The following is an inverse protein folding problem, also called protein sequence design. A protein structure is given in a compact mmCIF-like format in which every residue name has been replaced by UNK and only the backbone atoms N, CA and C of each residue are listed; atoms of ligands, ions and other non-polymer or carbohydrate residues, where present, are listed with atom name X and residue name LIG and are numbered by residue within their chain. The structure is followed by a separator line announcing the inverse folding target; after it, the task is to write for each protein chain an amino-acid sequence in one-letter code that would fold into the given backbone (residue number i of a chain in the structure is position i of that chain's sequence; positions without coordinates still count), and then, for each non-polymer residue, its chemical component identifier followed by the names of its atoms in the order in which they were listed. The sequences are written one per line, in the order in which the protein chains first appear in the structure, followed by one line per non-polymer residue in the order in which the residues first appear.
data_IF_833003098293
#
_entry.id   IF_833003098293
#
_cell.length_a   1.000
_cell.length_b   1.000
_cell.length_c   1.000
_cell.angle_alpha   90.00
_cell.angle_beta   90.00
_cell.angle_gamma   90.00
#
_symmetry.space_group_name_H-M   'P 1'
#
loop_
_entity.id
_entity.type
_entity.pdbx_description
1 polymer ?
#
# COMPACT_ATOMS: atom_id res chain seq x y z
N UNK A 1 10.03 11.11 7.64
CA UNK A 1 9.78 9.96 6.84
C UNK A 1 10.55 8.89 6.57
N UNK A 2 11.93 9.32 6.52
CA UNK A 2 12.78 8.73 5.61
C UNK A 2 13.18 7.63 5.83
N UNK A 3 13.15 7.03 7.29
CA UNK A 3 13.80 5.15 7.32
C UNK A 3 12.47 4.25 7.65
N UNK A 4 11.50 4.98 7.76
CA UNK A 4 10.20 4.04 8.61
C UNK A 4 10.46 3.28 9.47
N UNK A 5 9.88 2.37 9.59
CA UNK A 5 10.07 1.05 11.17
C UNK A 5 11.25 -0.16 10.68
N UNK A 6 11.51 -0.36 9.39
CA UNK A 6 12.33 -1.29 8.84
C UNK A 6 13.81 -0.65 8.89
N UNK A 7 13.77 0.91 9.61
CA UNK A 7 15.68 1.06 9.00
C UNK A 7 16.17 1.46 7.75
N UNK A 8 15.66 0.95 6.84
CA UNK A 8 16.05 1.74 5.28
C UNK A 8 15.65 2.98 5.37
N UNK A 9 16.36 3.58 4.28
CA UNK A 9 16.43 4.62 3.59
C UNK A 9 15.72 4.20 1.92
N UNK A 10 15.18 4.89 1.38
CA UNK A 10 15.04 4.75 -0.14
C UNK A 10 16.07 3.97 -0.64
N UNK A 11 17.34 4.70 -0.49
CA UNK A 11 18.21 4.47 -1.29
C UNK A 11 18.65 2.60 -1.03
N UNK A 12 18.44 2.50 -0.11
CA UNK A 12 19.16 1.26 0.94
C UNK A 12 17.94 0.03 0.50
N UNK A 13 16.33 0.30 0.68
CA UNK A 13 15.80 -0.70 -0.31
C UNK A 13 15.76 -0.63 -1.70
N UNK A 14 16.18 0.33 -2.29
CA UNK A 14 16.30 0.56 -3.71
C UNK A 14 17.28 -0.91 -4.23
N UNK A 15 18.62 -0.47 -3.18
CA UNK A 15 19.22 -1.65 -3.63
C UNK A 15 19.34 -2.68 -3.04
N UNK A 16 18.37 -2.97 -2.30
CA UNK A 16 18.61 -5.08 -1.90
C UNK A 16 17.11 -5.06 -2.97
N UNK A 17 16.30 -4.30 -3.28
CA UNK A 17 15.38 -4.69 -4.23
C UNK A 17 15.69 -5.14 -5.62
N UNK A 18 16.86 -4.45 -5.85
CA UNK A 18 17.35 -4.45 -7.49
C UNK A 18 18.14 -5.74 -7.63
N UNK A 19 19.37 -5.87 -6.66
CA UNK A 19 20.06 -6.73 -6.38
C UNK A 19 19.11 -8.37 -5.92
N UNK A 20 18.30 -8.58 -6.00
CA UNK A 20 17.14 -9.57 -5.26
C UNK A 20 16.31 -10.12 -6.46
N UNK A 21 16.50 -8.91 -7.59
CA UNK A 21 15.67 -8.75 -8.63
C UNK A 21 16.60 -9.32 -9.60
N UNK A 22 17.90 -9.20 -9.64
CA UNK A 22 18.82 -9.63 -10.26
C UNK A 22 19.65 -11.19 -10.07
N UNK A 23 19.20 -11.11 -8.83
CA UNK A 23 19.54 -12.68 -8.40
C UNK A 23 18.66 -13.89 -8.71
N UNK A 24 17.01 -13.75 -8.79
CA UNK A 24 16.06 -14.18 -9.16
C UNK A 24 15.98 -14.11 -10.06
N UNK A 25 16.45 -13.55 -11.40
CA UNK A 25 15.78 -12.81 -12.67
C UNK A 25 15.02 -12.37 -12.96
N UNK A 26 13.99 -11.70 -11.97
CA UNK A 26 13.20 -11.36 -12.45
C UNK A 26 13.29 -9.53 -13.10
N UNK A 27 12.91 -9.60 -14.17
CA UNK A 27 13.14 -8.66 -15.38
C UNK A 27 11.91 -7.61 -15.41
N UNK A 28 10.67 -8.00 -15.24
CA UNK A 28 9.25 -7.43 -14.57
C UNK A 28 8.93 -7.17 -13.17
N UNK A 29 9.21 -5.74 -12.95
CA UNK A 29 8.59 -5.19 -11.55
C UNK A 29 9.23 -3.42 -11.72
N UNK A 30 8.72 -3.28 -11.04
CA UNK A 30 8.85 -1.51 -10.63
C UNK A 30 9.25 -1.32 -8.80
N UNK A 31 9.47 -0.36 -8.48
CA UNK A 31 9.93 0.30 -7.14
C UNK A 31 8.65 0.99 -7.20
N UNK A 32 7.71 0.99 -6.01
CA UNK A 32 6.74 1.71 -5.91
C UNK A 32 7.02 2.46 -4.42
N UNK A 33 6.88 3.96 -4.19
CA UNK A 33 6.47 4.64 -3.32
C UNK A 33 5.27 4.32 -2.92
N UNK A 34 4.59 3.72 -1.65
CA UNK A 34 3.41 3.41 -1.31
C UNK A 34 2.94 4.59 -0.26
N UNK A 35 2.02 4.96 -0.03
CA UNK A 35 1.19 5.91 1.02
C UNK A 35 2.48 7.16 1.30
N UNK A 36 2.77 8.27 0.17
CA UNK A 36 3.28 9.36 0.32
C UNK A 36 2.36 10.53 0.80
N UNK A 37 2.61 9.68 2.56
CA UNK A 37 1.14 10.61 3.18
C UNK A 37 1.46 11.89 3.64
N UNK A 38 0.14 12.70 3.73
CA UNK A 38 0.18 13.96 4.24
C UNK A 38 -1.19 14.19 4.79
N UNK A 39 -0.58 14.62 6.26
CA UNK A 39 -2.01 14.64 6.73
C UNK A 39 -2.00 15.79 7.44
N UNK A 40 -1.64 16.80 7.52
CA UNK A 40 -1.39 18.12 7.61
C UNK A 40 -1.40 19.50 7.00
N UNK A 41 -0.98 18.83 5.94
CA UNK A 41 -0.83 20.22 4.63
C UNK A 41 -0.06 21.01 4.85
N UNK A 42 0.73 21.23 6.51
CA UNK A 42 1.23 22.19 6.08
C UNK A 42 2.56 22.03 5.52
N UNK A 43 2.90 23.59 5.13
CA UNK A 43 4.31 24.26 4.21
C UNK A 43 5.87 22.99 4.42
N UNK A 44 5.52 22.77 5.94
CA UNK A 44 7.33 22.40 6.52
C UNK A 44 6.58 20.45 6.24
N UNK A 45 5.07 20.01 6.29
CA UNK A 45 5.02 18.74 5.65
C UNK A 45 5.10 18.47 4.73
N UNK A 46 4.78 19.39 3.78
CA UNK A 46 4.85 19.21 2.30
C UNK A 46 6.14 19.36 1.98
N UNK A 47 7.26 20.46 2.26
CA UNK A 47 8.51 19.91 2.24
C UNK A 47 9.12 19.04 2.35
N UNK A 48 9.08 18.34 3.95
CA UNK A 48 9.62 17.23 4.23
C UNK A 48 9.15 16.21 3.46
N UNK A 49 7.98 16.23 2.94
CA UNK A 49 7.53 15.40 1.78
C UNK A 49 8.33 14.71 0.67
N UNK A 50 8.53 16.45 -0.08
CA UNK A 50 9.47 16.57 -1.60
C UNK A 50 10.80 16.41 -1.08
N UNK A 51 11.45 16.48 -0.27
CA UNK A 51 12.94 16.02 0.08
C UNK A 51 13.04 14.10 0.16
N UNK A 52 11.34 13.75 1.10
CA UNK A 52 11.25 12.09 0.42
C UNK A 52 11.44 11.38 -0.77
N UNK A 53 10.41 12.91 -1.91
CA UNK A 53 10.50 12.26 -3.34
C UNK A 53 11.59 12.30 -3.73
N UNK A 54 11.86 13.36 -3.82
CA UNK A 54 13.09 13.51 -4.33
C UNK A 54 14.45 12.20 -3.57
N UNK A 55 14.91 11.80 -2.51
CA UNK A 55 15.75 10.90 -2.73
C UNK A 55 15.26 9.26 -3.34
N UNK A 56 13.61 9.14 -3.07
CA UNK A 56 12.92 8.11 -3.55
C UNK A 56 13.31 7.83 -5.33
N UNK A 57 13.52 9.29 -6.17
CA UNK A 57 13.58 9.57 -7.63
C UNK A 57 14.75 9.41 -7.85
N UNK A 58 15.93 9.68 -7.34
CA UNK A 58 17.39 10.04 -6.90
C UNK A 58 17.69 8.01 -6.74
N UNK A 59 16.89 7.03 -6.09
CA UNK A 59 16.80 5.97 -5.98
C UNK A 59 16.47 4.93 -7.33
N UNK A 60 15.61 5.65 -7.59
CA UNK A 60 15.48 4.57 -8.89
C UNK A 60 13.91 4.16 -8.82
N UNK A 61 13.03 5.18 -8.30
CA UNK A 61 11.76 4.51 -7.86
C UNK A 61 10.70 5.22 -9.22
N UNK A 62 10.02 4.45 -9.97
CA UNK A 62 9.45 5.20 -10.94
C UNK A 62 7.91 4.94 -10.90
N UNK A 63 7.53 4.69 -9.36
CA UNK A 63 5.76 4.91 -9.21
C UNK A 63 5.55 4.75 -8.02
N UNK A 64 4.27 5.75 -7.70
CA UNK A 64 4.52 7.07 -6.69
C UNK A 64 2.72 6.53 -6.24
N UNK A 65 2.73 6.37 -4.81
CA UNK A 65 1.06 6.79 -4.49
C UNK A 65 1.25 7.73 -3.36
N UNK A 66 0.43 8.83 -3.77
CA UNK A 66 -0.15 9.67 -3.36
C UNK A 66 -1.00 9.96 -2.06
N UNK A 67 -1.36 9.91 -0.95
CA UNK A 67 -2.15 10.16 0.09
C UNK A 67 -2.21 11.02 0.81
N UNK A 68 -2.95 12.05 0.34
CA UNK A 68 -3.45 13.16 0.71
C UNK A 68 -5.23 13.36 1.64
N UNK A 69 -5.36 11.93 1.84
CA UNK A 69 -7.11 12.00 2.03
C UNK A 69 -7.35 12.40 3.11
N UNK A 70 -6.22 12.38 4.35
CA UNK A 70 -6.86 13.07 5.33
C UNK A 70 -7.15 14.60 5.14
N UNK A 71 -6.52 15.16 4.25
CA UNK A 71 -7.20 16.50 4.06
C UNK A 71 -8.91 16.74 3.69
N UNK A 72 -9.22 16.95 4.33
CA UNK A 72 -10.95 17.02 4.24
C UNK A 72 -11.34 18.12 4.81
N UNK A 73 -12.50 19.18 3.82
CA UNK A 73 -12.50 20.60 4.06
C UNK A 73 -13.91 20.31 4.88
N UNK A 74 -14.33 19.96 6.02
CA UNK A 74 -15.90 19.72 6.38
C UNK A 74 -16.44 20.98 6.24
N UNK A 75 -16.07 22.09 5.99
CA UNK A 75 -17.26 23.13 5.84
C UNK A 75 -17.44 23.48 3.93
N UNK A 76 -17.03 22.54 3.51
CA UNK A 76 -17.37 22.79 2.13
C UNK A 76 -18.89 22.15 1.78
N UNK A 77 -19.19 23.19 0.94
CA UNK A 77 -20.52 22.72 0.44
C UNK A 77 -21.49 22.18 -0.42
N UNK A 78 -19.87 21.53 -1.48
CA UNK A 78 -20.17 20.48 -2.24
C UNK A 78 -18.39 19.93 -2.31
N UNK A 79 -19.03 18.47 -3.00
CA UNK A 79 -17.63 17.72 -3.41
C UNK A 79 -15.68 18.19 -3.36
N UNK A 80 -16.38 19.42 -4.49
CA UNK A 80 -15.23 20.10 -4.99
C UNK A 80 -14.17 20.51 -3.53
N UNK A 81 -15.84 21.65 -3.22
CA UNK A 81 -14.76 22.60 -1.74
C UNK A 81 -14.40 21.86 -1.26
N UNK A 82 -14.79 20.51 -0.27
CA UNK A 82 -14.85 19.73 0.28
C UNK A 82 -13.36 19.02 0.18
N UNK A 83 -12.92 18.28 -0.95
CA UNK A 83 -11.74 17.59 -1.53
C UNK A 83 -10.75 18.82 -1.87
N UNK A 84 -11.19 19.66 -1.97
CA UNK A 84 -10.12 21.07 -2.83
C UNK A 84 -8.72 20.91 -1.89
N UNK A 85 -8.61 20.69 -0.24
CA UNK A 85 -7.46 20.04 0.24
C UNK A 85 -6.57 19.41 0.19
N UNK A 86 -6.99 18.17 -0.15
CA UNK A 86 -6.70 16.77 -1.05
C UNK A 86 -6.36 17.23 -2.77
N UNK A 87 -7.09 17.65 -3.36
CA UNK A 87 -6.80 17.85 -4.62
C UNK A 87 -5.72 18.94 -5.27
N UNK A 88 -5.28 19.56 -4.54
CA UNK A 88 -4.15 20.73 -3.99
C UNK A 88 -2.96 19.99 -3.84
N UNK A 89 -2.81 19.39 -2.78
CA UNK A 89 -1.32 18.50 -2.33
C UNK A 89 -0.89 17.70 -3.06
N UNK A 90 -2.34 17.21 -3.49
CA UNK A 90 -2.30 15.57 -4.47
C UNK A 90 -2.10 16.29 -5.83
N UNK A 91 -2.35 17.12 -6.46
CA UNK A 91 -1.19 18.13 -7.49
C UNK A 91 -0.14 18.56 -7.77
N UNK A 92 0.19 19.35 -6.43
CA UNK A 92 1.46 19.71 -6.34
C UNK A 92 2.53 18.95 -5.71
N UNK A 93 2.18 17.52 -5.28
CA UNK A 93 3.23 16.20 -5.04
C UNK A 93 3.32 15.44 -6.48
N UNK A 94 2.29 15.47 -7.41
CA UNK A 94 2.50 14.44 -8.30
C UNK A 94 3.11 15.42 -9.89
N UNK A 95 2.82 16.70 -9.50
CA UNK A 95 3.44 18.03 -10.44
C UNK A 95 5.03 18.10 -9.97
N UNK A 96 5.83 17.69 -9.04
CA UNK A 96 7.08 17.66 -8.49
C UNK A 96 7.73 16.81 -8.83
N UNK A 97 7.10 15.65 -8.78
CA UNK A 97 7.77 14.22 -9.22
C UNK A 97 7.89 13.99 -10.47
N UNK A 98 6.78 14.46 -11.22
CA UNK A 98 7.30 14.78 -12.72
C UNK A 98 7.94 15.68 -13.23
N UNK A 99 8.53 16.92 -12.54
CA UNK A 99 9.55 17.30 -12.80
C UNK A 99 11.00 16.88 -12.20
N UNK A 100 10.99 16.25 -11.09
CA UNK A 100 12.06 15.51 -10.41
C UNK A 100 12.14 14.21 -11.69
N UNK A 101 11.34 13.83 -12.40
CA UNK A 101 11.67 12.71 -13.58
C UNK A 101 12.00 12.98 -15.12
N UNK A 102 12.39 14.56 -14.70
CA UNK A 102 12.37 15.30 -15.88
C UNK A 102 11.25 15.29 -17.22
N UNK A 103 9.52 14.67 -16.55
CA UNK A 103 8.87 14.70 -17.44
C UNK A 103 8.76 12.88 -18.10
N UNK A 104 9.74 12.28 -17.63
CA UNK A 104 9.41 10.73 -17.97
C UNK A 104 8.24 10.42 -17.16
N UNK A 105 7.79 8.88 -18.03
CA UNK A 105 6.36 8.52 -17.24
C UNK A 105 6.74 7.49 -16.11
N UNK A 106 5.76 7.94 -15.12
CA UNK A 106 5.46 6.88 -14.17
C UNK A 106 4.55 6.62 -13.38
N UNK A 107 4.51 5.81 -12.91
CA UNK A 107 2.88 5.17 -12.47
C UNK A 107 2.47 5.76 -11.30
N UNK A 108 1.73 6.58 -11.25
CA UNK A 108 0.81 7.74 -10.22
C UNK A 108 -0.20 6.69 -10.14
N UNK A 109 -0.51 6.83 -8.41
CA UNK A 109 -1.66 6.61 -7.55
C UNK A 109 -1.99 7.08 -6.91
N UNK A 110 -3.73 7.90 -6.57
CA UNK A 110 -3.47 8.83 -5.83
C UNK A 110 -5.03 8.24 -4.79
N UNK A 111 -5.06 8.87 -3.53
CA UNK A 111 -6.11 7.97 -2.59
C UNK A 111 -7.42 9.22 -2.59
N UNK A 112 -8.52 8.92 -2.39
CA UNK A 112 -9.50 9.55 -1.70
C UNK A 112 -10.60 9.29 -1.00
N UNK A 113 -11.18 9.76 0.25
CA UNK A 113 -11.12 9.02 0.97
C UNK A 113 -10.73 8.55 2.09
N UNK A 114 -10.46 7.99 3.56
CA UNK A 114 -9.55 8.31 4.17
C UNK A 114 -9.65 6.57 4.22
N UNK A 115 -8.74 5.56 4.38
CA UNK A 115 -9.09 3.90 4.22
C UNK A 115 -9.01 3.75 5.65
N UNK A 116 -9.96 2.94 6.34
CA UNK A 116 -9.85 2.81 7.88
C UNK A 116 -10.85 3.55 8.32
N UNK A 117 -10.80 4.75 7.79
CA UNK A 117 -11.94 6.03 8.59
C UNK A 117 -13.47 5.51 9.33
N UNK A 118 -13.38 5.96 10.34
CA UNK A 118 -14.94 5.50 11.03
C UNK A 118 -15.26 6.71 11.60
N UNK A 119 -16.79 6.94 11.95
CA UNK A 119 -17.67 7.97 12.60
C UNK A 119 -18.72 7.45 13.17
N UNK A 120 -19.43 7.78 13.53
CA UNK A 120 -20.40 7.37 14.39
C UNK A 120 -21.51 6.77 14.13
N UNK A 121 -21.74 6.65 12.47
CA UNK A 121 -22.20 5.80 11.86
C UNK A 121 -21.40 4.73 11.43
N UNK A 122 -20.51 4.36 11.43
CA UNK A 122 -19.37 3.37 11.12
C UNK A 122 -18.35 3.92 9.95
N UNK A 123 -18.02 2.90 9.28
CA UNK A 123 -17.22 3.02 8.06
C UNK A 123 -17.38 4.62 7.31
N UNK A 124 -16.48 5.11 7.54
CA UNK A 124 -16.78 6.00 5.94
C UNK A 124 -16.59 5.61 4.45
N UNK A 125 -17.47 5.25 3.81
CA UNK A 125 -17.10 5.56 2.29
C UNK A 125 -16.92 6.27 1.27
N UNK A 126 -15.85 6.46 0.88
CA UNK A 126 -15.35 7.07 -0.37
C UNK A 126 -17.07 6.95 -1.56
N UNK A 127 -17.95 7.69 -1.91
CA UNK A 127 -18.43 7.81 -2.94
C UNK A 127 -18.13 8.16 -3.96
N UNK A 128 -19.29 7.06 -6.14
CA UNK A 128 -18.77 7.67 -7.03
C UNK A 128 -18.38 9.00 -7.03
N UNK A 129 -19.66 9.70 -6.34
CA UNK A 129 -19.19 11.31 -6.83
C UNK A 129 -18.32 12.21 -6.23
N UNK A 130 -17.67 11.78 -5.21
CA UNK A 130 -16.28 11.75 -4.43
C UNK A 130 -14.96 11.72 -5.28
N UNK A 131 -15.46 10.39 -5.93
CA UNK A 131 -14.11 9.92 -6.95
C UNK A 131 -14.04 10.90 -7.90
N UNK A 132 -15.44 10.78 -8.78
CA UNK A 132 -15.16 11.42 -10.28
C UNK A 132 -14.95 12.84 -10.01
N UNK A 133 -15.62 13.42 -9.27
CA UNK A 133 -14.55 14.66 -8.57
C UNK A 133 -13.55 15.26 -8.46
N UNK A 134 -12.51 14.11 -8.12
CA UNK A 134 -11.47 13.86 -7.19
C UNK A 134 -10.80 13.93 -8.84
N UNK A 135 -10.58 13.14 -9.46
CA UNK A 135 -10.28 12.86 -10.85
C UNK A 135 -9.76 13.83 -11.63
N UNK A 136 -11.43 14.14 -11.88
CA UNK A 136 -11.76 15.06 -12.86
C UNK A 136 -11.11 16.44 -12.59
N UNK A 137 -11.21 17.13 -11.22
CA UNK A 137 -9.99 18.46 -10.37
C UNK A 137 -7.97 17.68 -11.02
N UNK A 138 -8.08 16.50 -10.99
CA UNK A 138 -6.57 16.63 -10.76
C UNK A 138 -6.63 16.33 -12.58
N UNK A 139 -7.45 15.92 -13.45
CA UNK A 139 -7.38 16.05 -14.76
C UNK A 139 -7.54 17.57 -15.42
N UNK A 140 -8.08 18.45 -15.06
CA UNK A 140 -8.14 19.44 -14.78
C UNK A 140 -6.97 20.29 -14.63
N UNK A 141 -6.24 20.37 -13.73
CA UNK A 141 -5.01 20.67 -13.27
C UNK A 141 -3.66 19.37 -14.13
N UNK A 142 -4.11 18.81 -15.26
CA UNK A 142 -2.60 17.88 -15.80
C UNK A 142 -2.17 16.99 -15.05
N UNK A 143 -3.01 16.54 -14.13
CA UNK A 143 -2.75 15.40 -13.34
C UNK A 143 -3.48 14.52 -13.53
N UNK A 144 -3.01 12.98 -14.18
CA UNK A 144 -3.31 12.05 -14.98
C UNK A 144 -3.11 10.23 -14.43
N UNK A 145 -4.04 10.47 -12.89
CA UNK A 145 -3.57 9.18 -12.30
C UNK A 145 -4.31 7.61 -12.91
N UNK A 146 -3.11 6.71 -13.10
CA UNK A 146 -3.38 5.49 -13.46
C UNK A 146 -4.03 4.32 -12.73
N UNK A 147 -3.90 4.98 -11.18
CA UNK A 147 -5.12 4.02 -10.15
C UNK A 147 -5.23 4.74 -9.04
N UNK A 148 -7.02 4.63 -8.56
CA UNK A 148 -6.95 5.26 -7.42
C UNK A 148 -7.46 4.44 -6.10
N UNK A 149 -7.07 4.73 -5.16
CA UNK A 149 -7.49 3.90 -3.78
C UNK A 149 -8.83 4.82 -3.41
N UNK A 150 -9.59 3.99 -2.92
CA UNK A 150 -10.81 4.49 -2.35
C UNK A 150 -11.01 3.99 -0.82
N UNK A 151 -11.96 4.56 -0.11
CA UNK A 151 -12.31 3.90 1.25
C UNK A 151 -13.62 2.61 1.01
N UNK A 152 -13.25 1.60 0.85
CA UNK A 152 -14.38 0.76 0.23
C UNK A 152 -14.74 -0.33 1.88
N UNK A 153 -14.59 0.22 3.17
CA UNK A 153 -15.15 -0.52 4.21
C UNK A 153 -13.74 -1.39 4.63
N UNK A 154 -12.53 -1.51 3.42
CA UNK A 154 -11.15 -2.23 3.71
C UNK A 154 -10.68 -1.44 5.47
N UNK A 155 -9.49 -2.02 5.86
CA UNK A 155 -9.09 -1.33 6.93
C UNK A 155 -7.12 -2.13 6.65
N UNK A 156 -6.41 -1.61 7.03
CA UNK A 156 -4.73 -1.92 7.55
C UNK A 156 -4.36 -2.87 8.16
N UNK A 157 -3.77 -3.76 8.09
CA UNK A 157 -3.03 -4.69 8.83
C UNK A 157 -4.15 -6.18 9.09
N UNK A 158 -4.34 -7.10 10.21
CA UNK A 158 -4.40 -8.28 10.89
C UNK A 158 -5.81 -7.49 11.53
N UNK A 159 -7.10 -7.77 11.60
CA UNK A 159 -7.80 -7.89 12.58
C UNK A 159 -8.58 -9.12 13.45
N UNK A 160 -9.05 -8.66 14.62
CA UNK A 160 -8.83 -9.75 15.69
C UNK A 160 -10.00 -9.04 16.33
N UNK A 161 -10.73 -10.06 16.79
CA UNK A 161 -12.12 -10.52 18.08
C UNK A 161 -11.78 -10.15 19.34
N UNK A 162 -12.61 -9.80 20.23
CA UNK A 162 -12.50 -9.31 21.71
C UNK A 162 -11.38 -10.13 22.37
N UNK A 163 -11.37 -11.58 22.00
CA UNK A 163 -10.39 -12.67 22.63
C UNK A 163 -9.23 -12.74 22.03
N UNK A 164 -9.03 -11.77 21.16
CA UNK A 164 -7.30 -11.85 20.11
C UNK A 164 -7.47 -12.59 19.19
N UNK A 165 -7.98 -13.26 19.06
CA UNK A 165 -8.27 -14.10 17.18
C UNK A 165 -8.19 -13.43 16.08
N UNK A 166 -7.42 -14.04 15.29
CA UNK A 166 -7.22 -13.08 13.74
C UNK A 166 -8.92 -13.50 13.38
N UNK A 167 -9.39 -12.38 12.90
CA UNK A 167 -10.59 -12.97 11.83
C UNK A 167 -10.44 -12.23 10.67
N UNK A 168 -10.78 -12.50 9.47
CA UNK A 168 -11.21 -12.20 8.32
C UNK A 168 -11.80 -10.94 8.18
N UNK A 169 -11.42 -9.94 7.66
CA UNK A 169 -11.72 -8.86 6.58
C UNK A 169 -12.90 -9.12 5.46
N UNK A 170 -14.26 -8.88 5.96
CA UNK A 170 -15.26 -9.13 5.24
C UNK A 170 -16.01 -7.77 4.79
N UNK A 171 -15.48 -6.35 5.31
CA UNK A 171 -16.14 -5.75 5.34
C UNK A 171 -15.69 -4.82 4.22
N UNK A 172 -15.49 -5.53 3.25
CA UNK A 172 -15.06 -4.99 1.67
C UNK A 172 -16.43 -5.15 1.08
N UNK A 173 -16.91 -3.15 0.70
CA UNK A 173 -18.14 -3.12 -0.31
C UNK A 173 -17.91 -3.45 -1.39
N UNK A 174 -18.13 -4.44 -2.01
CA UNK A 174 -17.51 -4.74 -3.55
C UNK A 174 -18.42 -4.02 -4.27
N UNK A 175 -19.86 -3.85 -4.10
CA UNK A 175 -20.80 -3.11 -4.60
C UNK A 175 -20.18 -1.87 -4.83
N UNK A 176 -20.55 -1.01 -3.99
CA UNK A 176 -19.42 0.39 -3.91
C UNK A 176 -17.91 0.76 -4.49
N UNK A 177 -17.57 -0.41 -4.63
CA UNK A 177 -16.01 -0.83 -5.12
C UNK A 177 -17.01 -0.83 -7.05
N UNK A 178 -17.59 -1.40 -6.75
CA UNK A 178 -18.30 -1.30 -8.59
C UNK A 178 -18.68 -0.29 -9.05
N UNK A 179 -19.45 0.31 -8.14
CA UNK A 179 -20.24 1.79 -8.35
C UNK A 179 -19.64 2.81 -8.93
N UNK A 180 -18.23 3.20 -7.90
CA UNK A 180 -17.26 4.00 -8.52
C UNK A 180 -15.95 3.71 -9.61
N UNK A 181 -16.39 2.23 -10.04
CA UNK A 181 -15.24 2.27 -11.13
C UNK A 181 -16.41 2.82 -12.08
N UNK A 182 -18.01 1.99 -12.15
CA UNK A 182 -18.77 2.16 -13.44
C UNK A 182 -18.72 3.96 -13.15
N UNK A 183 -18.77 4.67 -12.54
CA UNK A 183 -19.07 6.20 -12.43
C UNK A 183 -17.29 6.79 -13.01
N UNK A 184 -16.48 6.44 -12.73
CA UNK A 184 -15.38 6.97 -13.07
C UNK A 184 -15.03 6.55 -14.95
N UNK A 185 -15.59 5.19 -15.54
CA UNK A 185 -15.80 4.70 -16.64
C UNK A 185 -16.51 6.12 -17.43
N UNK A 186 -17.93 6.36 -17.00
CA UNK A 186 -18.80 6.81 -17.72
C UNK A 186 -18.42 8.68 -18.00
N UNK A 187 -17.81 9.10 -16.92
CA UNK A 187 -17.26 10.37 -16.76
C UNK A 187 -16.08 10.46 -17.98
N UNK A 188 -15.68 8.90 -18.42
CA UNK A 188 -14.88 8.96 -19.60
C UNK A 188 -13.18 8.96 -19.31
N UNK A 189 -12.90 8.57 -17.77
CA UNK A 189 -11.96 8.67 -17.17
C UNK A 189 -11.07 6.82 -17.03
N UNK A 190 -9.90 6.99 -17.35
CA UNK A 190 -9.42 5.66 -17.67
C UNK A 190 -9.08 5.26 -16.53
N UNK A 191 -8.74 5.84 -15.24
CA UNK A 191 -8.26 5.08 -14.17
C UNK A 191 -8.73 4.24 -13.63
N UNK A 192 -8.49 2.90 -12.79
CA UNK A 192 -8.89 1.85 -12.30
C UNK A 192 -8.58 1.60 -10.96
N UNK A 193 -9.30 0.95 -9.56
CA UNK A 193 -9.28 0.79 -8.38
C UNK A 193 -7.67 0.33 -7.95
N UNK A 194 -7.04 0.86 -7.39
CA UNK A 194 -6.15 0.18 -6.27
C UNK A 194 -6.83 -0.55 -4.93
N UNK A 195 -6.95 -1.55 -4.64
CA UNK A 195 -7.59 -2.34 -3.73
C UNK A 195 -6.05 -2.42 -2.35
N UNK A 196 -6.71 -1.18 -1.47
CA UNK A 196 -6.01 -1.73 0.03
C UNK A 196 -6.33 -2.22 0.97
N UNK A 197 -5.47 -2.98 2.02
CA UNK A 197 -6.07 -3.31 3.26
C UNK A 197 -6.11 -4.80 2.84
N UNK A 198 -5.38 -5.07 1.91
CA UNK A 198 -5.63 -6.90 1.45
C UNK A 198 -5.72 -8.08 2.48
N UNK A 199 -4.72 -7.25 3.19
CA UNK A 199 -4.26 -8.51 4.29
C UNK A 199 -5.57 -8.52 5.62
N UNK A 200 -5.94 -9.99 5.80
CA UNK A 200 -7.14 -10.51 6.33
C UNK A 200 -8.23 -10.54 5.51
N UNK A 201 -8.07 -10.26 4.14
CA UNK A 201 -9.16 -10.25 3.29
C UNK A 201 -8.69 -11.88 2.36
N UNK A 202 -10.01 -12.64 2.81
CA UNK A 202 -10.69 -14.03 2.44
C UNK A 202 -9.45 -14.53 0.95
N UNK A 203 -8.74 -14.98 0.55
CA UNK A 203 -8.35 -15.26 -0.67
C UNK A 203 -9.20 -15.49 -2.16
N UNK A 204 -10.33 -16.83 -1.04
CA UNK A 204 -11.40 -17.16 -1.82
C UNK A 204 -12.26 -16.02 -2.23
N UNK A 205 -12.42 -15.18 -1.47
CA UNK A 205 -13.34 -13.87 -1.88
C UNK A 205 -12.61 -12.94 -2.77
N UNK A 206 -11.33 -12.59 -3.07
CA UNK A 206 -10.28 -12.00 -3.86
C UNK A 206 -10.76 -12.96 -5.41
N UNK A 207 -10.48 -14.55 -5.15
CA UNK A 207 -10.48 -14.79 -6.23
C UNK A 207 -12.05 -15.19 -7.10
N UNK A 208 -12.61 -14.92 -5.98
CA UNK A 208 -14.39 -14.91 -6.55
C UNK A 208 -14.96 -13.91 -6.89
N UNK A 209 -14.87 -12.99 -6.23
CA UNK A 209 -15.83 -11.93 -6.02
C UNK A 209 -15.61 -10.45 -6.71
N UNK A 210 -14.00 -10.01 -6.07
CA UNK A 210 -12.74 -8.96 -6.77
C UNK A 210 -13.85 -8.85 -7.93
N UNK A 211 -13.69 -7.51 -8.50
CA UNK A 211 -13.99 -7.12 -9.75
C UNK A 211 -12.99 -6.67 -10.96
N UNK A 212 -12.82 -7.95 -11.34
CA UNK A 212 -11.74 -8.63 -12.06
C UNK A 212 -11.81 -7.17 -13.49
N UNK A 213 -10.76 -6.16 -13.69
CA UNK A 213 -10.32 -5.42 -14.68
C UNK A 213 -10.87 -3.75 -13.76
N UNK A 214 -11.58 -4.28 -12.96
CA UNK A 214 -11.88 -2.56 -12.14
C UNK A 214 -10.87 -2.24 -11.02
N UNK A 215 -10.50 -3.25 -9.84
CA UNK A 215 -9.52 -3.46 -9.41
C UNK A 215 -8.53 -4.20 -10.03
N UNK A 216 -7.33 -3.48 -10.45
CA UNK A 216 -6.26 -3.85 -11.24
C UNK A 216 -4.92 -3.54 -10.41
N UNK A 217 -4.78 -3.23 -8.94
CA UNK A 217 -3.88 -3.53 -7.72
C UNK A 217 -4.33 -3.85 -6.35
N UNK A 218 -3.64 -4.72 -6.34
CA UNK A 218 -3.47 -4.96 -4.93
C UNK A 218 -2.54 -5.19 -3.68
N UNK A 219 -2.62 -4.04 -2.66
CA UNK A 219 -1.51 -3.96 -1.63
C UNK A 219 -1.73 -4.66 -0.59
N UNK A 220 -0.60 -5.94 -0.73
CA UNK A 220 -0.59 -7.15 0.47
C UNK A 220 1.20 -6.36 1.39
N UNK A 221 1.07 -6.09 2.42
CA UNK A 221 2.05 -5.86 3.78
C UNK A 221 2.40 -6.66 5.01
N UNK A 222 1.07 -6.80 5.35
CA UNK A 222 1.22 -7.38 6.84
C UNK A 222 1.36 -9.20 6.94
N UNK A 223 1.26 -9.49 5.63
CA UNK A 223 0.50 -10.66 4.90
C UNK A 223 2.70 -11.34 5.51
N UNK A 224 3.29 -10.64 4.55
CA UNK A 224 4.40 -10.58 4.48
C UNK A 224 5.49 -10.67 5.97
N UNK A 225 4.67 -9.68 6.88
CA UNK A 225 5.33 -9.90 8.19
C UNK A 225 5.13 -11.25 9.19
N UNK A 226 3.39 -11.38 9.06
CA UNK A 226 2.99 -12.70 9.63
C UNK A 226 3.94 -13.77 8.77
N UNK A 227 4.14 -13.98 7.90
CA UNK A 227 4.97 -15.39 7.31
C UNK A 227 6.47 -15.23 8.12
N UNK A 228 7.11 -14.11 7.84
CA UNK A 228 8.60 -14.00 8.40
C UNK A 228 8.41 -14.32 10.09
N UNK A 229 7.59 -13.83 10.77
CA UNK A 229 7.01 -14.09 12.31
C UNK A 229 6.53 -15.71 12.67
N UNK A 230 6.05 -16.45 11.66
CA UNK A 230 5.33 -17.48 11.95
C UNK A 230 6.81 -18.62 11.28
N UNK A 231 7.83 -18.14 10.67
CA UNK A 231 8.71 -19.18 10.43
C UNK A 231 9.96 -18.65 11.41
N UNK A 232 10.14 -17.71 11.89
CA UNK A 232 11.19 -17.43 13.47
C UNK A 232 10.13 -17.90 14.39
N UNK A 233 8.99 -17.96 14.47
CA UNK A 233 8.83 -19.10 15.55
C UNK A 233 9.00 -19.92 16.19
N UNK A 234 9.63 -20.75 15.13
CA UNK A 234 9.94 -22.35 14.67
C UNK A 234 11.55 -22.31 14.48
N UNK A 235 11.68 -21.34 13.63
CA UNK A 235 13.34 -22.08 13.38
C UNK A 235 14.12 -20.75 14.22
N UNK A 236 14.07 -19.70 14.89
CA UNK A 236 14.69 -19.38 15.91
C UNK A 236 13.74 -18.21 17.08
N UNK A 237 13.49 -19.33 17.79
CA UNK A 237 12.58 -19.35 18.90
C UNK A 237 12.95 -18.24 19.88
N UNK A 238 14.37 -18.24 19.93
CA UNK A 238 14.79 -17.27 21.10
C UNK A 238 14.78 -16.03 20.56
N UNK A 239 14.72 -15.58 18.97
CA UNK A 239 15.19 -14.63 18.22
C UNK A 239 13.19 -13.66 18.68
N UNK A 240 12.37 -14.68 17.80
CA UNK A 240 11.07 -14.47 17.99
C UNK A 240 10.42 -14.28 19.25
N UNK A 241 11.22 -14.80 20.34
CA UNK A 241 10.48 -14.78 22.09
C UNK A 241 11.22 -13.08 22.83
N UNK A 242 12.84 -12.64 22.29
CA UNK A 242 12.97 -10.97 21.86
C UNK A 242 11.82 -9.96 21.41
N UNK A 243 11.71 -10.55 20.21
CA UNK A 243 10.76 -9.67 19.47
C UNK A 243 9.60 -9.60 19.75
N UNK A 244 8.80 -10.63 20.47
CA UNK A 244 7.89 -10.77 21.05
C UNK A 244 7.78 -10.01 22.63
N UNK A 245 8.70 -10.19 23.20
CA UNK A 245 9.02 -9.49 24.72
C UNK A 245 9.54 -7.84 24.28
N UNK A 246 10.23 -7.52 23.51
CA UNK A 246 10.49 -6.21 23.39
C UNK A 246 9.32 -5.59 22.71
N UNK A 247 8.64 -6.24 22.17
CA UNK A 247 6.82 -5.29 21.51
C UNK A 247 6.21 -5.13 22.57
N UNK A 248 5.86 -6.35 23.74
CA UNK A 248 5.30 -6.34 24.64
C UNK A 248 5.35 -4.97 25.51
N UNK A 249 7.05 -5.01 25.94
CA UNK A 249 7.51 -3.91 26.95
C UNK A 249 7.28 -2.51 26.07
N UNK A 250 7.21 -2.36 24.98
CA UNK A 250 6.93 -0.52 24.24
C UNK A 250 5.72 -0.67 23.97
N UNK A 251 4.82 -1.51 23.74
CA UNK A 251 3.58 -0.95 22.88
C UNK A 251 2.63 -1.96 23.79
N UNK A 252 2.48 -2.64 24.78
CA UNK A 252 1.50 -2.98 25.48
C UNK A 252 0.33 -2.11 26.24
N UNK A 253 -1.14 -2.51 25.56
CA UNK A 253 -1.83 -1.08 25.90
C UNK A 253 -2.68 -1.73 27.10
N UNK A 254 -3.40 -1.25 28.28
CA UNK A 254 -4.84 -1.90 28.58
C UNK A 254 -5.82 -2.29 27.83
N UNK A 255 -6.38 -3.31 27.94
CA UNK A 255 -7.74 -3.59 27.35
C UNK A 255 -7.35 -4.26 25.73
N UNK A 256 -6.30 -4.41 25.23
CA UNK A 256 -5.64 -5.10 24.50
C UNK A 256 -4.79 -6.55 24.38
N UNK A 257 -5.39 -7.87 23.50
CA UNK A 257 -4.48 -8.45 23.70
C UNK A 257 -3.41 -8.66 23.23
N UNK A 258 -2.70 -9.40 23.42
CA UNK A 258 -0.91 -9.33 23.52
C UNK A 258 -0.22 -10.00 22.33
N UNK A 259 -1.65 -10.85 21.77
CA UNK A 259 -1.23 -11.32 20.23
C UNK A 259 -1.64 -10.03 19.27
N UNK A 260 -2.70 -9.42 19.37
CA UNK A 260 -3.20 -7.83 18.67
C UNK A 260 -2.13 -6.97 19.02
N UNK A 261 -1.43 -6.62 19.74
CA UNK A 261 -0.87 -6.15 20.05
C UNK A 261 0.66 -6.13 19.47
N UNK A 262 1.15 -7.63 19.26
CA UNK A 262 2.46 -8.39 18.39
C UNK A 262 1.87 -7.84 17.25
N UNK A 263 0.91 -8.49 16.63
CA UNK A 263 0.87 -8.62 15.17
C UNK A 263 0.19 -7.21 14.61
N UNK A 264 -0.28 -5.93 15.49
CA UNK A 264 0.11 -4.45 15.03
C UNK A 264 1.34 -3.52 15.23
N UNK A 265 2.30 -3.97 16.32
CA UNK A 265 3.33 -3.50 16.33
C UNK A 265 4.72 -4.32 16.38
N UNK A 266 4.66 -5.41 16.27
CA UNK A 266 5.72 -5.89 16.01
C UNK A 266 6.75 -5.40 14.76
N UNK A 267 6.66 -4.88 13.90
CA UNK A 267 6.98 -4.16 12.65
C UNK A 267 8.11 -3.05 13.25
N UNK A 268 7.95 -2.50 14.05
CA UNK A 268 8.92 -1.54 14.88
C UNK A 268 10.17 -1.99 15.10
N UNK A 269 9.92 -3.67 15.72
CA UNK A 269 11.06 -4.76 16.23
C UNK A 269 11.78 -4.74 14.91
N UNK A 270 11.91 -4.77 13.77
CA UNK A 270 12.63 -5.06 12.42
C UNK A 270 13.62 -4.23 12.92
N UNK A 271 13.57 -3.03 12.81
CA UNK A 271 14.44 -2.03 12.94
C UNK A 271 15.35 -2.62 14.01
N UNK A 272 14.81 -2.70 15.10
CA UNK A 272 15.24 -3.34 16.24
C UNK A 272 16.60 -4.48 16.20
N UNK A 273 15.78 -5.06 15.74
CA UNK A 273 16.47 -6.94 15.52
C UNK A 273 16.81 -6.78 14.66
N UNK A 274 17.47 -5.54 13.38
CA UNK A 274 17.68 -5.87 12.34
C UNK A 274 18.83 -6.71 11.86
N UNK A 275 19.87 -6.71 12.42
CA UNK A 275 21.29 -7.63 12.51
C UNK A 275 21.03 -9.22 12.39
N UNK A 276 20.16 -8.98 13.41
CA UNK A 276 19.81 -10.69 13.54
C UNK A 276 18.77 -11.39 12.79
N UNK A 277 17.33 -10.45 12.22
CA UNK A 277 16.61 -11.05 10.86
C UNK A 277 17.53 -11.04 9.90
N UNK A 278 18.51 -10.46 9.71
CA UNK A 278 18.75 -10.22 8.17
C UNK A 278 20.65 -11.12 8.41
N UNK A 279 20.29 -11.93 9.29
CA UNK A 279 21.44 -12.96 9.62
C UNK A 279 20.85 -14.28 9.90
N UNK A 280 19.75 -14.62 10.34
CA UNK A 280 19.18 -15.62 9.93
C UNK A 280 19.96 -16.85 9.07
N UNK A 281 20.22 -18.50 9.95
CA UNK A 281 20.99 -19.15 9.16
C UNK A 281 20.04 -19.31 7.83
N UNK A 282 21.16 -20.46 6.76
CA UNK A 282 20.46 -20.97 5.70
C UNK A 282 19.27 -21.89 5.77
N UNK A 283 19.18 -22.35 6.71
CA UNK A 283 17.64 -23.03 6.95
C UNK A 283 15.86 -22.31 6.95
N UNK A 284 16.64 -21.42 7.74
CA UNK A 284 15.53 -20.37 8.31
C UNK A 284 15.53 -19.51 6.75
N UNK A 285 16.49 -18.88 6.22
CA UNK A 285 16.18 -18.30 4.92
C UNK A 285 15.45 -19.15 3.98
N UNK A 286 16.04 -20.36 3.56
CA UNK A 286 14.88 -21.10 2.80
C UNK A 286 13.38 -21.16 3.39
N UNK A 287 13.38 -21.38 4.95
CA UNK A 287 11.76 -21.47 5.23
C UNK A 287 10.87 -20.29 4.81
N UNK A 288 11.71 -19.43 4.97
CA UNK A 288 11.59 -18.14 4.62
C UNK A 288 10.36 -17.82 3.53
N UNK A 289 11.69 -17.92 2.58
CA UNK A 289 11.23 -17.76 1.17
C UNK A 289 10.17 -18.94 0.50
N UNK A 290 10.31 -20.28 1.02
CA UNK A 290 9.51 -21.71 0.81
C UNK A 290 8.05 -21.18 0.76
N UNK A 291 7.93 -20.41 2.27
CA UNK A 291 6.46 -19.97 2.86
C UNK A 291 6.65 -18.51 2.06
N UNK A 292 6.82 -17.58 1.46
CA UNK A 292 6.93 -16.36 1.06
C UNK A 292 6.27 -16.83 -0.42
N UNK A 293 7.15 -17.79 -1.18
CA UNK A 293 6.81 -18.53 -2.52
C UNK A 293 5.00 -19.03 -3.23
N UNK A 294 4.97 -19.49 -1.96
CA UNK A 294 3.67 -20.28 -1.36
C UNK A 294 2.31 -19.60 -1.54
N UNK A 295 2.60 -18.47 -0.75
CA UNK A 295 1.38 -17.57 -0.31
C UNK A 295 1.12 -16.54 -1.60
N UNK A 296 2.52 -15.99 -2.03
CA UNK A 296 2.63 -15.07 -3.08
C UNK A 296 2.07 -15.78 -5.15
N UNK A 297 1.97 -17.38 -4.77
CA UNK A 297 1.13 -18.18 -5.92
C UNK A 297 0.05 -17.80 -5.54
N UNK A 298 -1.18 -17.96 -4.31
CA UNK A 298 -1.76 -18.05 -3.93
C UNK A 298 -2.66 -16.70 -4.57
N UNK A 299 -1.89 -15.35 -4.12
CA UNK A 299 -2.00 -14.06 -4.38
C UNK A 299 -2.54 -13.78 -6.06
N UNK A 300 -1.40 -14.53 -6.45
CA UNK A 300 -0.93 -14.52 -7.72
C UNK A 300 -2.50 -14.70 -9.07
N UNK A 301 -2.93 -15.98 -8.05
CA UNK A 301 -3.92 -16.69 -8.66
C UNK A 301 -5.06 -16.19 -8.32
N UNK A 302 -5.46 -15.85 -6.88
CA UNK A 302 -6.49 -14.89 -6.49
C UNK A 302 -6.96 -13.84 -7.57
N UNK A 303 -5.91 -12.79 -7.66
CA UNK A 303 -6.38 -11.61 -8.23
C UNK A 303 -6.24 -12.08 -9.68
N UNK A 304 -6.44 -13.15 -10.28
CA UNK A 304 -6.07 -13.81 -12.15
C UNK A 304 -5.22 -12.45 -12.31
N UNK A 305 -3.99 -12.92 -11.80
CA UNK A 305 -2.42 -12.06 -12.45
C UNK A 305 -1.66 -12.63 -13.26
N UNK A 306 -2.35 -13.89 -13.47
CA UNK A 306 -1.15 -14.81 -13.56
C UNK A 306 -0.87 -14.66 -15.67
N UNK A 307 0.47 -14.76 -15.80
CA UNK A 307 0.54 -14.09 -17.26
C UNK A 307 1.09 -12.94 -17.22
N UNK A 308 0.95 -11.60 -16.95
CA UNK A 308 0.62 -10.27 -16.77
C UNK A 308 1.86 -9.91 -16.96
N UNK A 309 3.20 -10.62 -16.50
CA UNK A 309 4.60 -10.45 -17.04
C UNK A 309 4.98 -10.59 -18.10
N UNK A 310 4.34 -11.60 -19.14
CA UNK A 310 4.37 -11.33 -21.14
C UNK A 310 3.70 -10.13 -21.29
N UNK A 311 2.43 -9.91 -21.15
CA UNK A 311 2.09 -8.31 -21.47
C UNK A 311 2.93 -7.44 -21.28
N UNK A 312 3.80 -6.90 -20.10
CA UNK A 312 4.33 -6.01 -20.13
C UNK A 312 6.12 -6.57 -20.90
N UNK A 313 6.43 -7.21 -21.15
CA UNK A 313 7.23 -7.78 -21.76
C UNK A 313 7.20 -7.36 -23.26
N UNK A 314 5.79 -7.67 -23.77
CA UNK A 314 5.20 -7.65 -25.43
C UNK A 314 5.31 -5.98 -25.09
N UNK A 315 4.43 -5.55 -24.61
CA UNK A 315 4.64 -3.83 -24.12
C UNK A 315 6.02 -3.32 -24.67
N UNK A 316 6.84 -3.60 -23.49
CA UNK A 316 8.77 -3.13 -23.56
C UNK A 316 9.13 -3.60 -25.15
N UNK A 317 8.69 -4.51 -25.32
CA UNK A 317 9.22 -4.90 -27.14
C UNK A 317 8.90 -4.08 -28.01
N UNK A 318 7.68 -3.77 -28.03
CA UNK A 318 6.45 -2.49 -29.03
C UNK A 318 7.56 -1.51 -28.85
N UNK A 319 7.74 -0.67 -27.62
CA UNK A 319 8.12 0.46 -27.50
C UNK A 319 9.62 0.68 -28.01
N UNK A 320 10.48 -0.40 -28.14
CA UNK A 320 11.71 -0.51 -28.72
C UNK A 320 11.47 -0.20 -30.72
N UNK A 321 11.43 0.91 -30.46
CA UNK A 321 10.91 1.58 -32.07
C UNK A 321 12.44 2.73 -32.09
#
# INVERSE_FOLDING_TARGET
QHTGYTGYRPRDYARVAYQTAADVGCDVWALHADHITVKKGTPAEIADTKELITEQVESGFTSFAIDASYLFNFDGKNEYEQLLPNIEVTTELATYIKEKLENKPFGLEVEVGEIGKKDKSGMVLTTPQEAVTFIRALKERGVEPQVIAVANGSVHGNLYDEHGNPIPQLAIDLERTKSIAQALRDAGFGVRIAQHGITGTPLELIATRFPKGDIIKGNVGTMWQNIAWDVLRVFQPDLYKEIWDWTMSNYKKPGKKDVEVFGKSSKYAVKEFFGRIYSVDKETERALEAAAFAEALKFIRAFSAEGTARTVRQYMKGKRL
#
